data_IF_542898515083
#
_entry.id   IF_542898515083
#
_cell.length_a   1.000
_cell.length_b   1.000
_cell.length_c   1.000
_cell.angle_alpha   90.00
_cell.angle_beta   90.00
_cell.angle_gamma   90.00
#
_symmetry.space_group_name_H-M   'P 1'
#
loop_
_entity.id
_entity.type
_entity.pdbx_description
1 polymer ?
#
# COMPACT_ATOMS: atom_id res chain seq x y z
N UNK A 1 9.83 -19.50 -16.06
CA UNK A 1 9.11 -19.99 -14.94
C UNK A 1 9.75 -19.29 -13.82
N UNK A 2 9.44 -18.08 -13.60
CA UNK A 2 9.86 -17.23 -12.17
C UNK A 2 9.62 -18.28 -11.22
N UNK A 3 11.24 -17.57 -10.57
CA UNK A 3 11.79 -17.83 -8.88
C UNK A 3 10.29 -17.33 -8.34
N UNK A 4 9.97 -16.31 -8.53
CA UNK A 4 8.56 -15.87 -7.59
C UNK A 4 7.83 -16.86 -7.53
N UNK A 5 6.93 -17.73 -8.21
CA UNK A 5 5.77 -18.31 -8.43
C UNK A 5 6.30 -19.83 -7.73
N UNK A 6 7.29 -20.09 -7.37
CA UNK A 6 7.57 -21.26 -6.35
C UNK A 6 7.87 -20.96 -4.90
N UNK A 7 7.62 -19.44 -4.24
CA UNK A 7 8.04 -19.06 -3.42
C UNK A 7 6.50 -18.78 -2.68
N UNK A 8 5.18 -18.53 -3.74
CA UNK A 8 4.13 -18.20 -2.97
C UNK A 8 3.57 -19.33 -2.40
N UNK A 9 4.18 -20.49 -2.92
CA UNK A 9 3.32 -21.87 -2.82
C UNK A 9 3.94 -22.57 -1.80
N UNK A 10 5.07 -22.27 -0.72
CA UNK A 10 6.08 -22.91 -0.82
C UNK A 10 6.56 -22.94 0.84
N UNK A 11 5.48 -23.41 1.51
CA UNK A 11 5.62 -23.69 2.99
C UNK A 11 4.41 -24.06 3.91
N UNK A 12 4.49 -25.64 4.33
CA UNK A 12 3.53 -25.86 4.90
C UNK A 12 3.14 -25.59 6.42
N UNK A 13 2.19 -25.11 6.81
CA UNK A 13 1.07 -25.16 7.99
C UNK A 13 2.04 -23.72 8.66
N UNK A 14 1.04 -23.61 9.78
CA UNK A 14 -0.21 -23.53 10.05
C UNK A 14 -1.81 -22.98 9.50
N UNK A 15 -2.92 -22.92 10.06
CA UNK A 15 -3.81 -21.89 9.54
C UNK A 15 -3.92 -20.64 9.23
N UNK A 16 -3.04 -20.11 8.41
CA UNK A 16 -2.84 -18.76 8.23
C UNK A 16 -3.71 -17.97 7.15
N UNK A 17 -4.08 -17.12 7.98
CA UNK A 17 -5.40 -15.86 7.84
C UNK A 17 -4.92 -15.43 6.20
N UNK A 18 -6.02 -15.71 5.09
CA UNK A 18 -6.06 -14.84 4.03
C UNK A 18 -5.06 -13.59 4.11
N UNK A 19 -4.71 -13.85 2.96
CA UNK A 19 -3.77 -12.35 2.35
C UNK A 19 -5.08 -11.06 2.33
N UNK A 20 -6.63 -11.22 1.90
CA UNK A 20 -7.18 -10.72 2.60
C UNK A 20 -7.83 -9.60 3.45
N UNK A 21 -8.04 -11.45 4.34
CA UNK A 21 -8.31 -11.10 5.93
C UNK A 21 -7.04 -10.26 6.43
N UNK A 22 -6.10 -10.68 6.13
CA UNK A 22 -4.61 -10.02 6.55
C UNK A 22 -4.30 -8.83 5.97
N UNK A 23 -4.82 -7.58 4.92
CA UNK A 23 -4.85 -6.65 4.78
C UNK A 23 -6.09 -5.25 5.40
N UNK A 24 -6.81 -6.14 6.24
CA UNK A 24 -7.91 -5.46 6.51
C UNK A 24 -7.88 -5.56 8.10
N UNK A 25 -6.13 -5.90 8.67
CA UNK A 25 -6.32 -6.00 9.52
C UNK A 25 -5.67 -4.56 10.18
N UNK A 26 -6.11 -4.04 11.03
CA UNK A 26 -6.01 -2.97 12.35
C UNK A 26 -5.07 -2.08 12.08
N UNK A 27 -3.98 -3.40 12.81
CA UNK A 27 -2.06 -3.20 12.85
C UNK A 27 -1.43 -2.82 11.32
N UNK A 28 -1.70 -3.76 10.67
CA UNK A 28 -1.15 -3.57 9.30
C UNK A 28 -1.42 -2.66 8.64
N UNK A 29 -2.81 -1.90 8.76
CA UNK A 29 -3.22 -0.56 8.01
C UNK A 29 -2.78 0.45 9.03
N UNK A 30 -2.51 0.75 10.20
CA UNK A 30 -1.82 1.55 10.64
C UNK A 30 -0.27 1.84 10.59
N UNK A 31 0.48 0.50 10.55
CA UNK A 31 1.61 0.73 9.66
C UNK A 31 2.19 1.09 8.30
N UNK A 32 1.00 0.99 7.45
CA UNK A 32 1.33 1.40 6.35
C UNK A 32 0.77 2.88 6.28
N UNK A 33 0.10 3.40 6.65
CA UNK A 33 -0.65 4.79 7.20
C UNK A 33 0.82 5.46 7.85
N UNK A 34 1.14 5.14 8.90
CA UNK A 34 2.11 5.63 9.21
C UNK A 34 3.42 6.21 8.31
N UNK A 35 3.85 5.21 7.62
CA UNK A 35 4.56 5.24 6.59
C UNK A 35 3.98 6.53 5.40
N UNK A 36 3.05 6.27 4.76
CA UNK A 36 2.04 7.59 3.97
C UNK A 36 2.38 8.93 5.11
N UNK A 37 2.21 8.84 5.92
CA UNK A 37 2.41 10.11 7.09
C UNK A 37 3.44 10.81 7.28
N UNK A 38 4.68 10.05 7.20
CA UNK A 38 6.08 10.32 7.46
C UNK A 38 6.99 10.49 6.23
N UNK A 39 6.17 9.96 5.08
CA UNK A 39 6.99 10.50 3.79
C UNK A 39 6.07 11.27 2.81
N UNK A 40 7.26 12.51 2.84
CA UNK A 40 6.71 14.04 2.19
C UNK A 40 7.28 13.51 0.62
N UNK A 41 6.09 13.76 -0.25
CA UNK A 41 6.74 13.85 -1.89
C UNK A 41 7.83 15.31 -2.05
N UNK A 42 8.73 14.17 -2.66
CA UNK A 42 8.87 12.95 -3.97
C UNK A 42 9.32 11.58 -2.85
N UNK A 43 9.40 11.55 -1.77
CA UNK A 43 10.09 10.72 -1.03
C UNK A 43 9.11 9.54 -1.59
N UNK A 44 10.00 8.13 -1.43
CA UNK A 44 8.54 6.52 -1.50
C UNK A 44 9.74 5.76 -0.62
N UNK A 45 8.77 4.84 -0.02
CA UNK A 45 9.16 4.38 0.93
C UNK A 45 8.94 2.53 0.45
N UNK A 46 9.47 1.33 0.40
CA UNK A 46 9.19 0.26 -0.26
C UNK A 46 8.02 -0.58 0.42
N UNK A 47 7.59 -1.29 0.01
CA UNK A 47 6.79 -2.17 0.53
C UNK A 47 7.07 -3.60 1.76
N UNK A 48 8.17 -3.32 1.61
CA UNK A 48 8.81 -4.53 2.19
C UNK A 48 9.53 -4.31 3.79
N UNK A 49 9.18 -3.01 3.77
CA UNK A 49 10.00 -2.11 5.07
C UNK A 49 8.55 -1.50 5.82
N UNK A 50 7.47 -2.14 5.45
CA UNK A 50 5.71 -2.01 6.21
C UNK A 50 5.70 -3.16 6.41
N UNK A 51 6.03 -4.15 5.87
CA UNK A 51 5.96 -5.70 6.60
C UNK A 51 7.17 -5.70 7.49
N UNK A 52 8.34 -5.03 7.52
CA UNK A 52 9.36 -5.55 8.40
C UNK A 52 8.82 -4.50 9.78
N UNK A 53 8.20 -3.52 9.45
CA UNK A 53 7.63 -2.67 10.41
C UNK A 53 6.97 -3.62 11.74
N UNK A 54 6.51 -4.34 10.78
CA UNK A 54 5.55 -5.61 11.76
C UNK A 54 6.45 -6.15 12.89
N UNK A 55 6.17 -6.37 14.41
CA UNK A 55 6.80 -6.66 15.20
C UNK A 55 6.53 -8.60 15.14
N UNK A 56 7.19 -9.67 15.43
CA UNK A 56 7.13 -10.38 15.69
C UNK A 56 5.41 -11.54 15.96
N UNK A 57 5.25 -10.43 16.77
CA UNK A 57 3.67 -11.06 18.44
C UNK A 57 3.10 -10.67 17.24
N UNK A 58 3.09 -9.09 16.50
CA UNK A 58 1.84 -9.19 15.18
C UNK A 58 1.29 -10.15 13.94
N UNK A 59 2.96 -10.30 13.83
CA UNK A 59 3.15 -11.48 12.43
C UNK A 59 2.73 -12.79 13.38
N UNK A 60 2.97 -13.15 14.72
CA UNK A 60 2.74 -14.38 14.83
C UNK A 60 0.77 -14.72 15.31
N UNK A 61 -0.06 -13.13 15.65
CA UNK A 61 -1.57 -13.06 15.93
C UNK A 61 -1.60 -13.43 14.40
N UNK A 62 -1.27 -13.11 13.23
CA UNK A 62 -2.10 -12.88 11.51
C UNK A 62 -1.69 -14.84 11.57
N UNK A 63 -0.69 -15.39 12.25
CA UNK A 63 -0.83 -16.56 11.86
C UNK A 63 0.43 -17.06 11.03
N UNK A 64 1.41 -15.89 10.58
CA UNK A 64 2.73 -16.22 9.91
C UNK A 64 3.79 -15.59 10.77
N UNK A 65 5.09 -16.51 10.58
CA UNK A 65 6.23 -16.42 11.01
C UNK A 65 7.20 -15.33 10.66
N UNK A 66 7.26 -14.94 9.43
CA UNK A 66 7.95 -14.19 8.43
C UNK A 66 7.49 -13.01 7.84
N UNK A 67 7.73 -12.07 8.08
CA UNK A 67 7.24 -10.70 7.46
C UNK A 67 7.28 -10.71 5.66
N UNK A 68 7.95 -11.82 5.44
CA UNK A 68 8.04 -12.41 3.46
C UNK A 68 6.42 -12.83 3.53
N UNK A 69 5.70 -13.57 4.48
CA UNK A 69 4.42 -14.02 3.91
C UNK A 69 3.53 -13.18 4.32
N UNK A 70 3.45 -11.70 4.73
CA UNK A 70 2.43 -10.60 4.64
C UNK A 70 2.68 -10.06 3.33
N UNK A 71 3.79 -10.19 2.62
CA UNK A 71 3.94 -9.22 1.70
C UNK A 71 2.56 -8.94 0.35
N UNK A 72 2.00 -10.36 0.39
CA UNK A 72 0.69 -10.15 -0.73
C UNK A 72 -0.46 -9.29 0.32
N UNK A 73 -0.34 -9.17 1.37
CA UNK A 73 -1.52 -8.29 2.10
C UNK A 73 -0.94 -7.27 2.25
N UNK A 74 0.18 -6.54 2.32
CA UNK A 74 0.86 -5.10 1.95
C UNK A 74 0.65 -4.95 0.71
N UNK A 75 0.84 -5.61 -0.65
CA UNK A 75 0.02 -5.31 -1.90
C UNK A 75 -0.66 -5.35 -2.09
N UNK A 76 -2.05 -6.05 -1.33
CA UNK A 76 -3.32 -5.95 -1.80
C UNK A 76 -3.94 -4.41 -1.26
N UNK A 77 -3.30 -4.34 -0.18
CA UNK A 77 -3.68 -3.15 0.75
C UNK A 77 -3.09 -1.60 0.33
N UNK A 78 -1.95 -1.79 -0.51
CA UNK A 78 -1.44 -0.68 -1.13
C UNK A 78 -2.30 -0.25 -2.35
N UNK A 79 -3.05 -1.11 -3.29
CA UNK A 79 -3.61 -1.33 -4.45
C UNK A 79 -4.97 -0.87 -3.78
N UNK A 80 -5.50 -0.82 -2.02
CA UNK A 80 -6.98 -0.29 -1.78
C UNK A 80 -6.81 0.96 -1.50
N UNK A 81 -4.99 1.41 -1.18
CA UNK A 81 -5.30 2.76 -1.10
C UNK A 81 -4.77 3.83 -2.02
N UNK A 82 -4.30 2.98 -2.96
CA UNK A 82 -4.20 3.41 -4.46
C UNK A 82 -6.38 3.64 -5.30
N UNK A 83 -7.00 2.66 -4.91
CA UNK A 83 -7.91 2.94 -5.21
C UNK A 83 -8.86 4.25 -4.78
N UNK A 84 -8.24 4.56 -3.43
CA UNK A 84 -8.80 5.61 -2.76
C UNK A 84 -8.20 7.30 -3.23
N UNK A 85 -7.28 6.86 -4.28
CA UNK A 85 -5.97 8.01 -4.34
C UNK A 85 -5.31 8.34 -3.05
N UNK A 86 -5.26 7.66 -2.08
CA UNK A 86 -4.57 8.18 -0.90
C UNK A 86 -2.66 8.11 -1.28
N UNK A 87 -2.15 6.74 -2.55
CA UNK A 87 -0.96 6.22 -2.71
C UNK A 87 -1.03 6.16 -3.97
N UNK A 88 0.63 6.35 -4.55
CA UNK A 88 0.50 5.46 -5.90
C UNK A 88 1.24 4.30 -6.08
N UNK A 89 1.58 3.64 -6.54
CA UNK A 89 2.73 2.45 -6.37
C UNK A 89 3.42 2.76 -7.62
N UNK A 90 4.73 2.90 -7.47
CA UNK A 90 6.03 2.94 -8.31
C UNK A 90 6.78 1.81 -8.46
N UNK A 91 7.22 1.54 -9.81
CA UNK A 91 8.13 0.43 -9.98
C UNK A 91 9.04 0.66 -10.98
N UNK A 92 10.47 0.78 -10.93
CA UNK A 92 11.86 1.17 -11.68
C UNK A 92 11.28 3.01 -11.51
N UNK A 93 10.98 3.22 -11.04
CA UNK A 93 10.92 4.65 -10.97
C UNK A 93 9.59 5.23 -11.76
N UNK A 94 9.14 4.81 -11.98
CA UNK A 94 7.82 4.58 -13.04
C UNK A 94 6.25 4.59 -11.75
N UNK A 95 5.69 5.36 -12.12
CA UNK A 95 4.16 4.97 -11.15
C UNK A 95 3.53 3.95 -12.27
N UNK A 96 3.07 2.84 -11.77
CA UNK A 96 2.24 1.89 -12.16
C UNK A 96 0.65 2.18 -12.77
N UNK A 97 0.71 2.22 -13.97
CA UNK A 97 -0.91 2.41 -14.45
C UNK A 97 -2.34 1.79 -13.81
N UNK A 98 -3.12 2.42 -14.09
CA UNK A 98 -4.43 1.73 -13.15
C UNK A 98 -5.11 0.47 -13.70
N UNK A 99 -4.57 0.01 -15.22
CA UNK A 99 -4.87 -1.77 -15.23
C UNK A 99 -4.05 -2.80 -14.94
N UNK A 100 -3.03 -2.21 -13.97
CA UNK A 100 -2.27 -2.94 -13.47
C UNK A 100 -2.65 -3.71 -12.06
N UNK A 101 -3.38 -4.78 -11.71
CA UNK A 101 -3.68 -5.27 -10.45
C UNK A 101 -2.87 -5.84 -9.38
N UNK A 102 -3.27 -6.35 -8.04
CA UNK A 102 -2.41 -6.67 -7.25
C UNK A 102 -1.48 -8.22 -7.51
N UNK A 103 -2.02 -8.66 -8.34
CA UNK A 103 -1.54 -9.80 -9.23
C UNK A 103 -0.34 -9.85 -10.31
N UNK A 104 -0.12 -9.05 -10.99
CA UNK A 104 0.44 -8.64 -12.28
C UNK A 104 1.69 -7.63 -11.28
N UNK A 105 2.30 -8.22 -10.36
CA UNK A 105 3.38 -7.21 -9.79
C UNK A 105 4.03 -8.35 -9.29
N UNK A 106 4.98 -8.44 -10.01
CA UNK A 106 6.18 -8.81 -9.47
C UNK A 106 7.37 -8.42 -9.06
N UNK A 107 7.94 -9.08 -7.89
CA UNK A 107 9.04 -8.39 -7.09
C UNK A 107 8.52 -6.92 -6.48
N UNK A 108 10.04 -5.84 -6.11
CA UNK A 108 9.75 -5.11 -5.12
C UNK A 108 9.22 -3.79 -5.74
N UNK A 109 8.13 -3.26 -4.82
CA UNK A 109 7.64 -2.06 -5.27
C UNK A 109 7.88 -1.24 -4.57
N UNK A 110 7.85 0.42 -4.82
CA UNK A 110 8.04 1.65 -4.02
C UNK A 110 6.36 2.10 -3.66
N UNK A 111 6.01 2.85 -2.34
CA UNK A 111 4.96 3.46 -2.06
C UNK A 111 4.81 4.78 -2.36
N UNK A 112 4.39 6.12 -2.94
CA UNK A 112 4.17 7.35 -2.75
C UNK A 112 3.57 7.77 -2.42
N UNK A 113 3.43 8.79 -1.31
CA UNK A 113 1.71 9.80 -1.14
C UNK A 113 1.59 10.08 -2.29
N UNK A 114 0.06 10.59 -2.72
CA UNK A 114 -0.30 11.61 -3.72
C UNK A 114 0.38 13.13 -3.41
N UNK A 115 1.41 13.55 -3.77
CA UNK A 115 1.46 14.89 -3.88
C UNK A 115 0.48 15.64 -4.12
N UNK A 116 -0.68 16.01 -3.03
CA UNK A 116 -1.84 16.51 -2.71
C UNK A 116 -2.24 17.27 -3.97
N UNK A 117 -3.20 16.18 -4.19
CA UNK A 117 -4.41 17.45 -4.69
C UNK A 117 -4.34 19.09 -5.07
N UNK A 118 -4.31 19.23 -6.46
CA UNK A 118 -4.49 20.71 -6.92
C UNK A 118 -5.55 21.18 -6.19
N UNK A 119 -5.94 21.26 -4.85
CA UNK A 119 -7.57 22.35 -4.32
C UNK A 119 -7.63 23.34 -5.36
N UNK A 120 -8.14 22.92 -6.83
CA UNK A 120 -8.52 23.26 -7.82
C UNK A 120 -9.48 24.57 -7.30
N UNK A 121 -8.96 25.78 -6.93
CA UNK A 121 -9.16 26.93 -6.72
C UNK A 121 -10.50 26.96 -7.64
N UNK A 122 -11.75 26.05 -7.93
CA UNK A 122 -12.45 26.60 -9.02
C UNK A 122 -13.70 27.38 -8.26
N UNK A 123 -12.91 28.89 -8.66
CA UNK A 123 -13.90 29.65 -9.17
C UNK A 123 -14.61 30.26 -8.22
N UNK A 124 -15.06 30.25 -6.82
CA UNK A 124 -16.32 30.61 -6.31
C UNK A 124 -16.19 32.40 -6.44
N UNK A 125 -17.46 32.35 -7.30
CA UNK A 125 -17.37 33.66 -7.82
C UNK A 125 -17.59 34.77 -6.78
N UNK A 126 -16.89 35.42 -7.37
CA UNK A 126 -17.11 36.62 -6.22
C UNK A 126 -18.40 37.28 -6.56
N UNK A 127 -18.74 37.61 -5.18
CA UNK A 127 -20.50 37.72 -3.94
C UNK A 127 -20.05 39.15 -4.29
N UNK A 128 -19.79 39.61 -4.98
CA UNK A 128 -19.53 41.23 -4.47
C UNK A 128 -20.67 42.10 -5.19
N UNK A 129 -21.51 41.31 -6.27
CA UNK A 129 -22.70 42.52 -7.13
C UNK A 129 -24.33 42.33 -6.58
N UNK A 130 -24.37 42.70 -5.24
CA UNK A 130 -25.43 43.02 -4.77
C UNK A 130 -25.61 43.78 -3.07
N UNK A 131 -24.86 45.13 -3.46
CA UNK A 131 -24.56 46.20 -2.57
C UNK A 131 -24.49 47.68 -3.52
N UNK A 132 -26.12 47.77 -4.51
CA UNK A 132 -26.16 49.37 -5.11
C UNK A 132 -27.84 49.82 -5.53
#
# INVERSE_FOLDING_TARGET
>A
MSIFMNWIWSSGKPKQVSSTDASHDPRLRFHMQTFIDNTEPPASFKASEVAQAMSPTELANLGYERWEELMPAVIELAFELREIGDCEIMKKGKVLPDDVGPYDIEGGIRIRRVADFEFQSTTFGSRDAWLT
#
